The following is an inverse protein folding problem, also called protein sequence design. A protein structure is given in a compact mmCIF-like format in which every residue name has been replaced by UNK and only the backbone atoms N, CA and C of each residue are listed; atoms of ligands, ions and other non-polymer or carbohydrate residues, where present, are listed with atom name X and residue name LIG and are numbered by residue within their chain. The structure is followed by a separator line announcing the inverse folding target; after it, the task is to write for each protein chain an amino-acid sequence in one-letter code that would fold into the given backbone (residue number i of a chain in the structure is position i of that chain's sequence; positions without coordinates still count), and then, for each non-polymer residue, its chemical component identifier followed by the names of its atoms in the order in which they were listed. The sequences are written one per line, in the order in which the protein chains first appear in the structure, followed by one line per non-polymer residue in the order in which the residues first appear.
data_IF_506252303371
#
_entry.id   IF_506252303371
#
_cell.length_a   1.000
_cell.length_b   1.000
_cell.length_c   1.000
_cell.angle_alpha   90.00
_cell.angle_beta   90.00
_cell.angle_gamma   90.00
#
_symmetry.space_group_name_H-M   'P 1'
#
loop_
_entity.id
_entity.type
_entity.pdbx_description
1 polymer ?
#
# COMPACT_ATOMS: atom_id res chain seq x y z
N UNK A 1 15.57 0.69 -3.70
CA UNK A 1 15.69 1.82 -4.73
C UNK A 1 15.83 0.77 -6.05
N UNK A 2 15.74 -0.60 -6.23
CA UNK A 2 15.74 -1.36 -7.16
C UNK A 2 14.28 -1.51 -7.48
N UNK A 3 13.58 -1.53 -6.54
CA UNK A 3 11.69 -1.44 -6.68
C UNK A 3 11.17 -0.17 -7.63
N UNK A 4 11.91 1.01 -7.07
CA UNK A 4 11.34 2.61 -7.74
C UNK A 4 12.12 2.32 -9.09
N UNK A 5 13.22 2.25 -9.17
CA UNK A 5 13.86 1.43 -10.47
C UNK A 5 13.16 0.89 -11.48
N UNK A 6 13.00 -0.46 -11.21
CA UNK A 6 12.35 -1.18 -11.98
C UNK A 6 10.84 -0.38 -12.36
N UNK A 7 10.16 -0.04 -12.09
CA UNK A 7 9.08 1.02 -11.77
C UNK A 7 9.71 1.86 -12.97
N UNK A 8 10.27 2.84 -12.84
CA UNK A 8 10.83 3.68 -13.51
C UNK A 8 11.35 3.41 -14.95
N UNK A 9 11.89 2.09 -14.99
CA UNK A 9 12.37 1.24 -16.24
C UNK A 9 11.28 0.65 -16.92
N UNK A 10 10.04 -0.12 -16.46
CA UNK A 10 8.69 -0.82 -16.67
C UNK A 10 7.98 -0.10 -17.62
N UNK A 11 7.90 0.83 -17.83
CA UNK A 11 7.18 2.18 -18.32
C UNK A 11 5.70 2.16 -17.74
N UNK A 12 5.46 1.63 -16.57
CA UNK A 12 4.09 1.57 -15.94
C UNK A 12 4.02 2.84 -15.84
N UNK A 13 2.73 3.16 -16.46
CA UNK A 13 2.50 4.51 -16.69
C UNK A 13 1.77 4.73 -15.06
N UNK A 14 2.77 5.74 -14.27
CA UNK A 14 2.71 6.23 -13.13
C UNK A 14 0.86 7.02 -12.83
N UNK A 15 0.33 7.20 -14.12
CA UNK A 15 -0.63 7.80 -13.51
C UNK A 15 -2.29 6.80 -13.98
N UNK A 16 -1.94 4.94 -13.84
CA UNK A 16 -2.91 4.38 -14.15
C UNK A 16 -2.18 2.92 -12.90
N UNK A 17 -1.35 3.47 -11.97
CA UNK A 17 -0.83 2.13 -11.41
C UNK A 17 -1.52 1.46 -10.03
N UNK A 18 -2.01 0.19 -9.98
CA UNK A 18 -2.25 0.09 -8.51
C UNK A 18 -0.91 -1.29 -8.15
N UNK A 19 -0.40 -0.67 -6.68
CA UNK A 19 0.73 -1.41 -6.32
C UNK A 19 0.23 -1.88 -5.05
N UNK A 20 0.44 -3.37 -4.91
CA UNK A 20 0.37 -4.38 -3.60
C UNK A 20 2.27 -4.80 -2.83
N UNK A 21 1.58 -4.35 -1.32
CA UNK A 21 2.81 -4.49 -0.40
C UNK A 21 1.82 -5.98 0.17
N UNK A 22 2.56 -6.93 0.03
CA UNK A 22 2.47 -8.21 1.37
C UNK A 22 3.23 -8.34 1.74
N UNK A 23 3.02 -8.16 3.23
CA UNK A 23 3.67 -8.09 4.46
C UNK A 23 3.72 -6.08 5.00
N UNK A 24 2.61 -5.53 4.64
CA UNK A 24 2.71 -4.53 4.69
C UNK A 24 2.85 -3.19 6.51
N UNK A 25 2.29 -4.23 6.79
CA UNK A 25 2.19 -4.41 8.60
C UNK A 25 3.57 -4.43 8.67
N UNK A 26 4.66 -5.14 8.76
CA UNK A 26 6.19 -5.76 9.11
C UNK A 26 6.79 -4.32 8.75
N UNK A 27 8.11 -3.99 9.02
CA UNK A 27 9.25 -2.68 8.95
C UNK A 27 9.67 -2.55 7.56
N UNK A 28 9.81 -3.76 6.76
CA UNK A 28 10.17 -3.26 5.30
C UNK A 28 8.85 -3.45 4.51
N UNK A 29 7.76 -4.25 5.03
CA UNK A 29 6.50 -3.93 4.06
C UNK A 29 6.43 -2.43 4.11
N UNK A 30 6.27 -2.01 5.52
CA UNK A 30 5.49 -0.53 5.78
C UNK A 30 6.76 0.59 4.72
N UNK A 31 7.56 0.16 5.10
CA UNK A 31 9.09 1.51 4.45
C UNK A 31 8.65 1.44 2.58
N UNK A 32 8.63 0.01 2.32
CA UNK A 32 7.98 0.07 0.72
C UNK A 32 6.83 0.32 0.77
N UNK A 33 5.70 -0.15 1.74
CA UNK A 33 4.37 0.88 1.10
C UNK A 33 4.55 2.57 1.00
N UNK A 34 4.96 3.19 1.77
CA UNK A 34 5.51 4.43 2.47
C UNK A 34 6.03 4.87 0.64
N UNK A 35 6.99 4.56 0.17
CA UNK A 35 8.29 4.81 -1.17
C UNK A 35 7.06 4.35 -2.68
N UNK A 36 6.36 3.36 -2.36
CA UNK A 36 5.62 3.23 -3.20
C UNK A 36 4.55 4.15 -3.37
N UNK A 37 3.86 4.78 -2.09
CA UNK A 37 2.77 5.58 -2.44
C UNK A 37 2.58 6.82 -2.86
N UNK A 38 4.32 7.18 -3.23
CA UNK A 38 4.48 8.20 -4.04
C UNK A 38 4.44 8.46 -5.17
N UNK A 39 4.32 7.07 -6.28
CA UNK A 39 3.98 7.12 -7.38
C UNK A 39 2.60 6.16 -7.64
N UNK A 40 2.11 5.89 -7.65
CA UNK A 40 1.05 4.89 -7.75
C UNK A 40 -0.40 5.51 -7.66
N UNK A 41 -1.28 5.17 -8.08
CA UNK A 41 -2.46 5.68 -7.92
C UNK A 41 -3.68 5.54 -6.40
N UNK A 42 -3.06 3.60 -6.81
CA UNK A 42 -3.70 3.14 -5.77
C UNK A 42 -2.75 2.10 -5.11
N UNK A 43 -3.24 1.90 -3.75
CA UNK A 43 -2.35 1.01 -2.89
C UNK A 43 -3.16 -0.07 -2.25
N UNK A 44 -3.03 -1.10 -2.04
CA UNK A 44 -3.19 -2.55 -1.40
C UNK A 44 -2.08 -2.90 -0.21
N UNK A 45 -2.13 -2.48 0.56
CA UNK A 45 -1.64 -3.26 1.68
C UNK A 45 -2.34 -4.59 2.52
N UNK A 46 -1.60 -5.80 2.19
CA UNK A 46 -1.86 -6.80 2.36
C UNK A 46 -0.93 -7.36 4.11
N UNK A 47 -1.74 -7.92 4.72
CA UNK A 47 -1.00 -8.32 5.98
C UNK A 47 -1.28 -9.93 6.34
N UNK A 48 -0.81 -10.41 7.39
CA UNK A 48 -0.82 -11.97 7.29
C UNK A 48 -2.40 -12.75 8.02
N UNK A 49 -2.93 -13.69 7.15
CA UNK A 49 -4.38 -13.97 7.36
C UNK A 49 -4.71 -15.04 8.57
N UNK A 50 -2.89 -15.11 9.27
CA UNK A 50 -3.29 -15.75 10.60
C UNK A 50 -3.25 -15.16 11.48
N UNK A 51 -3.16 -14.05 11.45
CA UNK A 51 -3.74 -12.74 12.25
C UNK A 51 -4.39 -11.64 12.42
N UNK A 52 -5.81 -12.10 11.75
CA UNK A 52 -6.75 -10.89 10.78
C UNK A 52 -6.80 -9.42 11.57
N UNK A 53 -7.13 -9.98 12.72
CA UNK A 53 -7.43 -8.53 13.37
C UNK A 53 -6.10 -7.54 13.76
N UNK A 54 -5.32 -8.29 14.14
CA UNK A 54 -3.59 -7.81 14.20
C UNK A 54 -3.17 -6.96 13.03
N UNK A 55 -3.13 -7.83 12.32
CA UNK A 55 -3.08 -7.21 10.70
C UNK A 55 -4.20 -5.93 10.40
N UNK A 56 -4.97 -6.49 10.61
CA UNK A 56 -5.92 -5.12 10.14
C UNK A 56 -5.98 -3.66 11.17
N UNK A 57 -5.43 -4.30 12.22
CA UNK A 57 -4.97 -2.88 13.08
C UNK A 57 -3.81 -2.21 12.62
N UNK A 58 -2.73 -2.85 12.32
CA UNK A 58 -1.22 -2.19 11.83
C UNK A 58 -1.52 -1.89 10.67
N UNK A 59 -2.02 -2.39 9.52
CA UNK A 59 -2.58 -1.78 8.36
C UNK A 59 -3.44 -0.67 8.45
N UNK A 60 -3.96 -0.42 9.10
CA UNK A 60 -5.17 0.68 9.41
C UNK A 60 -3.92 2.02 9.89
N UNK A 61 -2.96 1.88 10.62
CA UNK A 61 -1.99 2.52 11.11
C UNK A 61 -0.55 3.04 10.14
N UNK A 62 -0.94 1.99 9.01
CA UNK A 62 0.07 1.84 7.84
C UNK A 62 -0.37 2.75 6.39
N UNK A 63 -1.97 2.72 6.27
CA UNK A 63 -2.58 3.59 5.68
C UNK A 63 -2.57 4.87 5.78
N UNK A 64 -2.96 5.30 7.13
CA UNK A 64 -2.69 6.61 8.03
C UNK A 64 -1.47 7.56 8.11
N UNK A 65 -0.54 6.85 8.11
CA UNK A 65 1.01 7.39 7.89
C UNK A 65 1.31 7.15 6.55
N UNK A 66 0.42 6.68 5.65
CA UNK A 66 0.47 7.17 4.36
C UNK A 66 0.05 8.32 3.68
N UNK A 67 -1.22 8.45 4.43
CA UNK A 67 -1.66 9.56 4.34
C UNK A 67 -0.94 10.81 4.74
N UNK A 68 -0.37 11.02 5.97
CA UNK A 68 0.25 11.65 6.54
C UNK A 68 1.55 11.89 5.85
N UNK A 69 2.34 11.21 5.32
CA UNK A 69 3.62 10.85 4.78
C UNK A 69 3.37 11.75 3.69
N UNK A 70 2.35 11.52 2.70
CA UNK A 70 2.23 11.93 1.31
C UNK A 70 1.22 13.61 0.82
N UNK A 71 0.81 13.74 2.48
CA UNK A 71 0.22 15.08 2.41
C UNK A 71 1.54 16.09 2.74
N UNK A 72 2.35 15.69 3.36
CA UNK A 72 3.88 16.38 3.93
C UNK A 72 4.83 16.32 2.74
N UNK A 73 4.87 15.51 2.23
CA UNK A 73 6.59 15.39 1.56
C UNK A 73 5.87 14.49 -0.11
N UNK A 74 4.52 14.50 -0.77
CA UNK A 74 4.36 14.36 -1.81
C UNK A 74 3.00 14.71 -2.25
N UNK A 75 2.52 16.00 -1.85
CA UNK A 75 1.66 16.56 -2.01
C UNK A 75 0.97 15.92 -3.52
N UNK A 76 1.75 16.25 -4.28
CA UNK A 76 1.06 16.28 -5.68
C UNK A 76 1.65 15.10 -6.55
N UNK A 77 1.65 13.78 -5.19
CA UNK A 77 1.67 12.45 -5.79
C UNK A 77 0.23 12.03 -6.50
N UNK A 78 -0.29 11.20 -7.36
CA UNK A 78 -1.24 10.89 -7.52
C UNK A 78 -2.47 10.42 -6.78
N UNK A 79 -1.54 9.36 -5.72
CA UNK A 79 -2.50 9.23 -4.29
C UNK A 79 -2.63 10.25 -3.45
N UNK A 80 -1.36 11.10 -3.36
CA UNK A 80 -1.59 12.25 -2.32
C UNK A 80 -2.74 13.35 -2.60
N UNK A 81 -3.00 13.49 -4.23
CA UNK A 81 -4.01 14.69 -4.69
C UNK A 81 -5.57 13.82 -4.33
N UNK A 82 -5.66 12.61 -4.47
CA UNK A 82 -6.80 12.26 -4.20
C UNK A 82 -7.33 11.67 -2.83
N UNK A 83 -6.00 11.95 -1.79
CA UNK A 83 -6.50 11.92 -0.30
C UNK A 83 -6.96 13.19 0.46
N UNK A 84 -5.93 14.44 -0.33
CA UNK A 84 -6.34 15.76 -0.53
C UNK A 84 -7.79 16.19 -0.52
N UNK A 85 -8.56 15.38 -1.64
CA UNK A 85 -10.00 15.59 -1.86
C UNK A 85 -11.02 14.88 -1.26
N UNK A 86 -10.84 14.30 -0.40
CA UNK A 86 -11.77 13.10 0.75
C UNK A 86 -12.17 14.40 1.65
N UNK A 87 -13.15 14.31 2.27
CA UNK A 87 -13.82 15.38 2.96
C UNK A 87 -13.27 15.15 4.45
N UNK A 88 -13.06 16.28 5.49
CA UNK A 88 -12.13 16.14 6.58
C UNK A 88 -10.86 15.42 6.44
N UNK A 89 -10.35 15.27 5.35
CA UNK A 89 -8.58 15.36 5.09
C UNK A 89 -8.16 16.30 6.34
N UNK A 90 -7.07 15.89 7.14
CA UNK A 90 -6.57 16.62 8.13
C UNK A 90 -5.32 17.35 7.39
N UNK A 91 -4.98 18.79 7.88
CA UNK A 91 -3.54 18.87 7.65
C UNK A 91 -2.58 18.26 7.96
N UNK A 92 -1.81 18.46 6.84
CA UNK A 92 -0.39 17.63 7.35
C UNK A 92 0.45 18.08 8.75
N UNK A 93 -0.03 19.20 9.66
CA UNK A 93 0.66 19.66 10.56
C UNK A 93 0.26 18.82 12.23
N UNK A 94 -1.11 17.96 11.56
CA UNK A 94 -1.53 17.37 12.91
C UNK A 94 -1.37 16.13 12.86
N UNK A 95 -1.32 15.24 14.28
CA UNK A 95 -0.75 14.30 14.86
C UNK A 95 -1.56 12.61 14.12
N UNK A 96 -0.46 11.85 14.48
CA UNK A 96 -1.11 10.10 14.00
C UNK A 96 -2.65 10.08 14.16
N UNK A 97 -3.34 10.43 15.46
CA UNK A 97 -4.26 9.87 15.78
C UNK A 97 -5.54 10.99 14.90
N UNK A 98 -4.91 12.15 14.36
CA UNK A 98 -6.30 12.73 13.67
C UNK A 98 -6.04 11.73 12.32
N UNK A 99 -5.04 11.30 12.14
CA UNK A 99 -5.21 10.78 10.38
C UNK A 99 -5.43 9.42 10.51
N UNK A 100 -5.44 8.64 11.67
CA UNK A 100 -5.65 7.23 11.98
C UNK A 100 -7.27 7.26 11.95
N UNK A 101 -7.58 8.29 12.86
CA UNK A 101 -9.31 8.56 12.35
C UNK A 101 -9.67 8.66 11.12
N UNK A 102 -9.07 9.87 10.37
CA UNK A 102 -9.48 9.84 9.23
C UNK A 102 -9.84 8.89 8.23
N UNK A 103 -8.26 8.24 8.49
CA UNK A 103 -8.58 6.79 7.73
C UNK A 103 -9.32 5.62 8.23
N UNK A 104 -9.86 5.48 9.35
CA UNK A 104 -10.71 4.89 9.14
C UNK A 104 -12.05 5.39 9.33
N UNK A 105 -12.67 6.53 9.29
CA UNK A 105 -13.55 6.95 9.10
C UNK A 105 -14.15 7.23 7.13
N UNK A 106 -13.13 6.99 6.52
CA UNK A 106 -13.33 6.99 5.37
C UNK A 106 -12.39 6.31 4.12
N UNK A 107 -12.13 5.21 5.02
CA UNK A 107 -11.53 4.06 4.26
C UNK A 107 -12.27 3.62 2.96
N UNK A 108 -13.88 3.00 2.69
CA UNK A 108 -14.03 2.56 1.68
C UNK A 108 -13.60 4.13 0.63
N UNK A 109 -13.51 5.79 0.64
CA UNK A 109 -13.11 6.24 -0.22
C UNK A 109 -12.05 6.99 -0.49
N UNK A 110 -10.73 6.28 0.40
CA UNK A 110 -9.59 6.28 0.10
C UNK A 110 -9.03 5.35 -0.87
N UNK A 111 -8.28 5.70 -1.81
CA UNK A 111 -7.22 5.42 -2.81
C UNK A 111 -6.39 4.08 -1.93
N UNK A 112 -6.40 3.75 -0.74
CA UNK A 112 -6.44 2.51 -0.06
C UNK A 112 -6.63 1.67 0.71
N UNK A 113 -6.54 0.74 0.23
CA UNK A 113 -6.99 -1.09 0.42
C UNK A 113 -6.20 -1.52 1.39
N UNK A 114 -6.80 -1.80 2.93
CA UNK A 114 -6.38 -3.00 3.56
C UNK A 114 -6.71 -4.13 3.61
N UNK A 115 -6.27 -5.54 3.44
CA UNK A 115 -6.77 -6.69 3.28
C UNK A 115 -5.65 -7.75 3.79
N UNK A 116 -6.27 -9.14 4.49
CA UNK A 116 -5.74 -10.28 4.50
C UNK A 116 -6.19 -11.23 3.35
N UNK A 117 -6.75 -10.89 2.96
CA UNK A 117 -7.34 -11.49 1.22
C UNK A 117 -6.42 -11.50 -0.03
N UNK A 118 -5.12 -12.30 0.18
CA UNK A 118 -4.03 -12.06 -0.97
C UNK A 118 -5.25 -12.67 -2.21
N UNK A 119 -5.56 -13.60 -2.09
CA UNK A 119 -6.84 -13.83 -3.53
C UNK A 119 -7.64 -13.13 -4.06
N UNK A 120 -8.39 -12.25 -3.29
CA UNK A 120 -9.07 -11.37 -3.87
C UNK A 120 -8.79 -9.74 -4.26
N UNK A 121 -7.29 -9.41 -3.55
CA UNK A 121 -6.96 -8.25 -3.78
C UNK A 121 -5.74 -8.17 -4.54
N UNK A 122 -4.58 -9.33 -4.94
CA UNK A 122 -3.57 -9.33 -6.11
C UNK A 122 -4.14 -9.38 -7.47
N UNK A 123 -5.09 -10.10 -8.14
CA UNK A 123 -5.59 -9.64 -9.53
C UNK A 123 -5.38 -8.08 -9.63
N UNK A 124 -5.89 -7.50 -8.84
CA UNK A 124 -6.36 -5.85 -8.94
C UNK A 124 -4.94 -5.45 -8.76
N UNK A 125 -3.44 -5.67 -8.77
CA UNK A 125 -2.58 -5.29 -8.87
C UNK A 125 -1.11 -5.40 -9.71
N UNK A 126 -0.69 -4.23 -10.30
CA UNK A 126 0.12 -3.76 -11.78
C UNK A 126 1.46 -4.58 -11.07
N UNK A 127 1.60 -4.07 -9.53
CA UNK A 127 2.79 -4.32 -9.01
C UNK A 127 2.54 -5.12 -7.77
N UNK A 128 4.08 -5.83 -7.29
CA UNK A 128 3.65 -6.63 -6.43
C UNK A 128 4.63 -6.94 -5.38
N UNK A 129 4.41 -6.43 -4.30
CA UNK A 129 6.08 -6.47 -3.59
C UNK A 129 5.84 -7.20 -2.31
N UNK A 130 6.74 -8.35 -2.31
CA UNK A 130 6.52 -9.07 -0.97
C UNK A 130 7.89 -9.14 -0.09
N UNK A 131 7.43 -8.69 1.25
CA UNK A 131 8.58 -8.28 2.21
C UNK A 131 7.74 -9.03 3.53
N UNK A 132 7.66 -10.26 3.53
CA UNK A 132 7.30 -11.14 4.64
C UNK A 132 8.03 -12.13 4.96
N UNK A 133 8.03 -12.62 6.78
CA UNK A 133 8.45 -13.83 7.45
C UNK A 133 8.03 -14.69 7.25
N UNK A 134 6.39 -14.69 6.91
CA UNK A 134 5.80 -15.33 6.98
C UNK A 134 6.02 -16.95 5.88
N UNK A 135 6.25 -18.01 5.93
CA UNK A 135 6.11 -18.84 4.97
C UNK A 135 4.94 -19.48 4.43
N UNK A 136 4.20 -18.80 4.57
CA UNK A 136 2.56 -18.67 3.59
C UNK A 136 3.06 -17.85 2.28
N UNK A 137 2.59 -18.66 0.98
CA UNK A 137 2.67 -18.76 -0.33
C UNK A 137 1.58 -17.63 -0.23
N UNK A 138 1.68 -16.61 -0.04
CA UNK A 138 0.26 -15.61 -0.51
C UNK A 138 0.25 -14.99 -1.83
N UNK A 139 1.05 -15.10 -2.82
CA UNK A 139 1.47 -14.90 -3.88
C UNK A 139 1.51 -16.08 -4.51
N UNK A 140 0.83 -16.15 -5.62
CA UNK A 140 0.74 -17.63 -6.72
C UNK A 140 0.31 -17.05 -7.98
N UNK A 141 0.68 -17.80 -8.90
CA UNK A 141 0.59 -17.69 -10.02
C UNK A 141 -1.29 -17.11 -10.60
N UNK A 142 -1.86 -18.02 -9.93
CA UNK A 142 -3.68 -18.19 -10.06
C UNK A 142 -3.86 -17.07 -9.74
N UNK A 143 -3.24 -16.03 -8.81
CA UNK A 143 -4.20 -15.20 -7.61
C UNK A 143 -3.19 -13.79 -7.90
N UNK A 144 -2.45 -13.68 -8.99
CA UNK A 144 -1.53 -12.47 -9.42
C UNK A 144 -2.12 -12.03 -11.26
N UNK A 145 -2.56 -10.67 -11.31
CA UNK A 145 -2.72 -9.98 -12.71
C UNK A 145 -1.81 -10.70 -13.58
N UNK A 146 -2.42 -10.54 -14.41
CA UNK A 146 -1.56 -11.13 -15.95
C UNK A 146 -0.46 -9.99 -16.13
N UNK A 147 0.52 -10.65 -16.54
CA UNK A 147 1.75 -9.21 -16.65
C UNK A 147 2.12 -8.47 -15.47
N UNK A 148 1.36 -8.33 -14.38
CA UNK A 148 2.42 -7.87 -13.24
C UNK A 148 3.96 -8.15 -12.89
N UNK A 149 4.29 -7.08 -12.35
CA UNK A 149 5.52 -7.38 -11.72
C UNK A 149 5.56 -7.82 -10.53
N UNK A 150 6.22 -8.74 -9.98
CA UNK A 150 6.83 -9.52 -8.87
C UNK A 150 7.99 -9.07 -8.31
N UNK A 151 8.09 -8.15 -7.08
CA UNK A 151 9.46 -8.60 -6.62
C UNK A 151 9.31 -8.84 -5.08
N UNK A 152 10.30 -9.94 -4.95
CA UNK A 152 10.69 -10.41 -3.64
C UNK A 152 11.78 -9.71 -2.96
N UNK A 153 11.09 -9.98 -1.74
CA UNK A 153 12.42 -9.24 -0.40
C UNK A 153 12.03 -10.23 0.55
N UNK A 154 11.18 -10.93 0.93
CA UNK A 154 11.49 -12.19 1.75
C UNK A 154 12.95 -13.04 1.94
N UNK A 155 13.31 -12.86 3.09
CA UNK A 155 14.26 -13.76 3.26
C UNK A 155 14.04 -15.53 3.40
N UNK A 156 14.67 -16.27 3.22
CA UNK A 156 14.44 -17.87 3.39
C UNK A 156 14.59 -17.89 4.81
#
# INVERSE_FOLDING_TARGET
QATIAALKRLHVDPGHTTAAVVGAAGSIGRCLALLLAQSVEKIILLGNPANPRRSQAKLSQVGAEICRHLLASAPDSPLGKEIARIPGCPDSAQDEVAFLRFFTDNAPLLPITVSVDADTELPKADVVVTATSSVSNLVKPDNVKFGALICDLSRP
#
